data_IF_716241950746
#
_entry.id   IF_716241950746
#
_cell.length_a   1.000
_cell.length_b   1.000
_cell.length_c   1.000
_cell.angle_alpha   90.00
_cell.angle_beta   90.00
_cell.angle_gamma   90.00
#
_symmetry.space_group_name_H-M   'P 1'
#
loop_
_entity.id
_entity.type
_entity.pdbx_description
1 polymer ?
#
# COMPACT_ATOMS: atom_id res chain seq x y z
N UNK A 1 60.36 -7.16 -19.56
CA UNK A 1 58.98 -6.66 -18.89
C UNK A 1 58.08 -6.21 -19.87
N UNK A 2 57.76 -7.20 -21.10
CA UNK A 2 57.28 -7.38 -21.71
C UNK A 2 55.47 -7.89 -21.60
N UNK A 3 55.59 -9.09 -20.80
CA UNK A 3 54.72 -9.79 -20.19
C UNK A 3 53.49 -8.89 -19.09
N UNK A 4 53.90 -7.94 -17.96
CA UNK A 4 53.07 -7.61 -17.64
C UNK A 4 51.98 -6.20 -18.32
N UNK A 5 52.59 -5.45 -19.38
CA UNK A 5 51.45 -4.68 -20.52
C UNK A 5 50.30 -5.90 -21.01
N UNK A 6 50.80 -7.19 -21.15
CA UNK A 6 49.47 -7.76 -22.10
C UNK A 6 48.43 -8.14 -21.20
N UNK A 7 48.72 -8.91 -19.64
CA UNK A 7 47.86 -9.23 -19.15
C UNK A 7 46.67 -7.75 -18.24
N UNK A 8 47.01 -6.59 -18.24
CA UNK A 8 46.32 -5.50 -17.93
C UNK A 8 45.34 -5.32 -19.13
N UNK A 9 45.63 -5.58 -20.58
CA UNK A 9 44.95 -4.63 -21.56
C UNK A 9 44.31 -5.84 -21.48
N UNK A 10 44.32 -7.50 -21.55
CA UNK A 10 43.36 -8.25 -21.50
C UNK A 10 42.20 -8.12 -20.31
N UNK A 11 42.22 -7.85 -18.99
CA UNK A 11 41.96 -7.61 -18.15
C UNK A 11 40.80 -6.89 -18.22
N UNK A 12 41.18 -5.31 -18.47
CA UNK A 12 40.34 -4.19 -18.84
C UNK A 12 39.14 -4.21 -20.14
N UNK A 13 39.49 -5.29 -21.30
CA UNK A 13 38.68 -5.69 -22.04
C UNK A 13 37.53 -6.70 -21.56
N UNK A 14 37.42 -7.64 -20.84
CA UNK A 14 36.83 -8.45 -20.47
C UNK A 14 36.13 -7.88 -19.36
N UNK A 15 36.41 -6.85 -18.29
CA UNK A 15 35.70 -5.96 -17.76
C UNK A 15 34.92 -4.90 -18.09
N UNK A 16 35.07 -4.38 -19.45
CA UNK A 16 34.47 -3.34 -20.14
C UNK A 16 33.52 -4.11 -20.75
N UNK A 17 33.52 -5.37 -21.19
CA UNK A 17 32.54 -6.13 -21.78
C UNK A 17 31.36 -6.85 -20.96
N UNK A 18 31.89 -7.00 -19.83
CA UNK A 18 31.15 -7.37 -18.92
C UNK A 18 30.01 -6.35 -18.37
N UNK A 19 30.60 -4.50 -18.32
CA UNK A 19 29.92 -4.06 -17.93
C UNK A 19 29.13 -3.55 -18.76
N UNK A 20 29.41 -3.88 -20.09
CA UNK A 20 28.24 -3.79 -21.14
C UNK A 20 26.87 -4.81 -21.59
N UNK A 21 27.58 -6.21 -20.85
CA UNK A 21 26.40 -6.91 -21.07
C UNK A 21 25.93 -6.85 -19.96
N UNK A 22 25.83 -6.16 -18.82
CA UNK A 22 25.45 -5.91 -17.26
C UNK A 22 24.38 -4.98 -18.05
N UNK A 23 25.02 -3.80 -18.49
CA UNK A 23 24.05 -2.64 -19.30
C UNK A 23 22.90 -2.72 -20.09
N UNK A 24 23.37 -3.77 -20.89
CA UNK A 24 22.30 -4.23 -21.77
C UNK A 24 21.47 -4.84 -21.33
N UNK A 25 21.32 -5.69 -20.71
CA UNK A 25 20.37 -6.49 -19.96
C UNK A 25 19.94 -5.72 -18.60
N UNK A 26 19.93 -4.60 -18.32
CA UNK A 26 19.42 -3.72 -17.80
C UNK A 26 18.24 -2.76 -18.42
N UNK A 27 18.52 -2.21 -19.87
CA UNK A 27 17.25 -2.27 -20.87
C UNK A 27 16.57 -2.97 -21.58
N UNK A 28 17.08 -4.45 -21.80
CA UNK A 28 16.25 -5.21 -22.02
C UNK A 28 15.22 -6.35 -21.31
N UNK A 29 15.10 -5.76 -20.05
CA UNK A 29 13.87 -6.43 -18.94
C UNK A 29 12.82 -5.13 -19.81
N UNK A 30 11.39 -5.86 -20.34
CA UNK A 30 10.78 -5.44 -20.95
C UNK A 30 10.59 -4.70 -19.28
N UNK A 31 9.96 -2.98 -19.38
CA UNK A 31 9.20 -2.26 -18.55
C UNK A 31 8.08 -3.11 -18.28
N UNK A 32 7.66 -3.79 -17.17
CA UNK A 32 6.46 -4.06 -16.97
C UNK A 32 5.88 -2.44 -16.30
N UNK A 33 5.01 -2.07 -16.79
CA UNK A 33 4.15 -0.78 -16.29
C UNK A 33 4.12 -1.01 -15.02
N UNK A 34 5.07 -0.33 -14.05
CA UNK A 34 4.68 -0.34 -13.01
C UNK A 34 3.50 -0.09 -12.48
N UNK A 35 2.42 -1.20 -11.89
CA UNK A 35 1.35 -1.07 -11.79
C UNK A 35 1.20 0.08 -10.75
N UNK A 36 0.18 1.26 -10.92
CA UNK A 36 0.00 2.19 -10.26
C UNK A 36 -1.26 1.77 -9.27
N UNK A 37 -0.76 1.34 -8.08
CA UNK A 37 -1.61 1.21 -7.29
C UNK A 37 -3.05 1.74 -6.84
N UNK A 38 -2.45 3.29 -7.08
CA UNK A 38 -3.41 4.37 -6.56
C UNK A 38 -4.88 4.16 -7.79
N UNK A 39 -4.41 4.03 -8.80
CA UNK A 39 -5.73 3.51 -10.17
C UNK A 39 -6.21 2.48 -10.31
N UNK A 40 -5.57 1.32 -10.32
CA UNK A 40 -5.42 0.19 -11.03
C UNK A 40 -7.22 -0.32 -10.18
N UNK A 41 -7.79 -0.50 -10.34
CA UNK A 41 -9.52 -1.07 -10.21
C UNK A 41 -9.36 -2.48 -9.36
N UNK A 42 -8.57 -3.16 -9.74
CA UNK A 42 -8.36 -4.21 -9.07
C UNK A 42 -8.03 -4.86 -7.95
N UNK A 43 -7.50 -3.50 -7.30
CA UNK A 43 -7.35 -3.19 -6.04
C UNK A 43 -8.69 -3.21 -5.31
N UNK A 44 -9.93 -2.01 -5.93
CA UNK A 44 -10.87 -1.43 -4.92
C UNK A 44 -12.41 -2.30 -5.43
N UNK A 45 -12.69 -2.00 -4.09
CA UNK A 45 -14.46 -2.49 -4.31
C UNK A 45 -15.00 -1.58 -3.02
N UNK A 46 -16.36 -1.95 -3.71
CA UNK A 46 -17.39 -1.65 -2.75
C UNK A 46 -17.74 -2.12 -1.76
N UNK A 47 -18.30 -2.07 -0.24
CA UNK A 47 -18.29 -2.70 0.81
C UNK A 47 -19.21 -3.49 0.65
N UNK A 48 -20.09 -4.76 1.01
CA UNK A 48 -20.62 -5.68 0.99
C UNK A 48 -22.20 -5.06 1.66
N UNK A 49 -21.94 -4.28 2.43
CA UNK A 49 -22.80 -4.30 3.43
C UNK A 49 -22.85 -2.89 4.16
N UNK A 50 -24.05 -1.95 4.71
CA UNK A 50 -23.90 -1.22 5.81
C UNK A 50 -22.97 -1.22 6.95
N UNK A 51 -22.31 -0.80 7.24
CA UNK A 51 -21.76 -0.85 8.31
C UNK A 51 -20.22 -1.70 8.38
N UNK A 52 -19.63 -2.35 7.21
CA UNK A 52 -18.05 -3.31 6.73
C UNK A 52 -16.95 -2.15 6.32
N UNK A 53 -17.48 -0.87 6.74
CA UNK A 53 -16.44 0.16 6.10
C UNK A 53 -15.15 -0.38 5.99
N UNK A 54 -14.49 -0.16 7.56
CA UNK A 54 -13.32 -1.13 8.09
C UNK A 54 -12.99 -2.40 7.36
N UNK A 55 -13.53 -3.20 7.81
CA UNK A 55 -13.32 -4.64 6.77
C UNK A 55 -12.94 -4.35 5.38
N UNK A 56 -13.69 -3.87 4.20
CA UNK A 56 -13.68 -3.22 3.19
C UNK A 56 -12.04 -2.55 2.92
N UNK A 57 -12.06 -1.64 3.74
CA UNK A 57 -10.87 -0.93 3.35
C UNK A 57 -9.80 -2.07 4.18
N UNK A 58 -9.54 -2.77 4.81
CA UNK A 58 -8.39 -3.68 5.39
C UNK A 58 -8.74 -4.99 4.18
N UNK A 59 -9.51 -5.20 3.70
CA UNK A 59 -9.46 -6.37 2.08
C UNK A 59 -8.98 -5.15 1.60
N UNK A 60 -8.74 -3.94 0.99
CA UNK A 60 -8.63 -3.68 0.17
C UNK A 60 -6.46 -3.50 0.39
N UNK A 61 -6.31 -2.60 1.73
CA UNK A 61 -4.89 -2.87 2.03
C UNK A 61 -4.60 -4.33 1.99
N UNK A 62 -5.24 -5.26 2.77
CA UNK A 62 -4.04 -6.26 1.97
C UNK A 62 -4.13 -6.74 1.22
N UNK A 63 -5.07 -6.49 0.17
CA UNK A 63 -5.52 -6.72 -1.61
C UNK A 63 -3.82 -6.24 -1.87
N UNK A 64 -4.00 -5.03 -1.67
CA UNK A 64 -2.28 -3.91 -2.36
C UNK A 64 -1.21 -4.82 -1.78
N UNK A 65 -1.13 -5.08 -0.51
CA UNK A 65 0.06 -5.89 0.40
C UNK A 65 0.57 -6.67 -0.33
N UNK A 66 -0.44 -8.13 -0.49
CA UNK A 66 -0.42 -9.27 -0.86
C UNK A 66 0.40 -9.22 -2.46
N UNK A 67 -0.38 -8.02 -3.51
CA UNK A 67 0.12 -7.43 -4.64
C UNK A 67 1.54 -7.01 -5.03
N UNK A 68 2.15 -6.42 -3.63
CA UNK A 68 3.43 -5.89 -3.28
C UNK A 68 4.22 -6.90 -2.82
N UNK A 69 3.74 -8.32 -2.17
CA UNK A 69 4.93 -9.36 -1.99
C UNK A 69 4.60 -10.41 -2.81
N UNK A 70 3.75 -10.39 -3.95
CA UNK A 70 3.96 -10.93 -4.98
C UNK A 70 3.55 -11.94 -4.85
N UNK A 71 2.47 -12.45 -4.34
CA UNK A 71 1.41 -13.26 -4.19
C UNK A 71 0.32 -13.26 -5.24
N UNK A 72 0.34 -14.65 -6.08
CA UNK A 72 -0.67 -14.62 -7.31
C UNK A 72 -1.98 -14.28 -6.85
N UNK A 73 -2.37 -14.92 -5.81
CA UNK A 73 -3.52 -14.79 -5.32
C UNK A 73 -3.43 -13.56 -4.56
N UNK A 74 -3.47 -12.67 -4.94
CA UNK A 74 -3.80 -10.99 -4.49
C UNK A 74 -5.40 -10.56 -4.32
N UNK A 75 -5.65 -11.19 -5.86
CA UNK A 75 -7.23 -10.52 -6.26
C UNK A 75 -8.55 -11.15 -5.02
N UNK A 76 -8.03 -12.81 -4.71
CA UNK A 76 -9.05 -13.43 -4.19
C UNK A 76 -8.98 -12.80 -2.45
N UNK A 77 -8.06 -11.65 -2.06
CA UNK A 77 -8.35 -11.15 -0.96
C UNK A 77 -9.29 -10.20 -0.47
N UNK A 78 -10.72 -10.77 -0.42
CA UNK A 78 -12.09 -10.16 -0.35
C UNK A 78 -12.39 -9.37 1.41
N UNK A 79 -13.81 -8.76 1.47
CA UNK A 79 -14.10 -8.67 2.76
C UNK A 79 -14.79 -10.24 3.33
N UNK A 80 -15.27 -10.77 2.44
CA UNK A 80 -15.70 -12.37 3.16
C UNK A 80 -14.53 -13.27 3.23
N UNK A 81 -13.39 -12.99 2.83
CA UNK A 81 -11.55 -13.74 3.10
C UNK A 81 -11.76 -13.68 4.35
N UNK A 82 -11.29 -12.66 5.01
CA UNK A 82 -10.58 -11.85 6.10
C UNK A 82 -11.68 -12.02 7.31
N UNK A 83 -13.06 -11.69 6.84
CA UNK A 83 -14.12 -11.50 7.93
C UNK A 83 -13.87 -13.00 8.69
N UNK A 84 -13.64 -13.98 8.91
CA UNK A 84 -13.16 -14.71 9.95
C UNK A 84 -12.25 -14.49 11.39
N UNK A 85 -11.40 -14.01 10.52
CA UNK A 85 -9.73 -13.26 11.30
C UNK A 85 -10.29 -12.29 11.99
N UNK A 86 -10.70 -11.35 10.92
CA UNK A 86 -10.46 -9.64 11.14
C UNK A 86 -12.03 -9.21 11.87
N UNK A 87 -12.80 -9.53 11.90
CA UNK A 87 -14.19 -9.35 12.52
C UNK A 87 -15.00 -9.97 13.64
N UNK A 88 -14.65 -9.15 14.97
CA UNK A 88 -15.82 -9.52 15.99
C UNK A 88 -16.88 -8.04 16.11
N UNK A 89 -17.27 -8.05 15.40
CA UNK A 89 -18.61 -6.65 16.01
C UNK A 89 -17.82 -5.38 14.85
N UNK A 90 -16.98 -5.75 14.86
CA UNK A 90 -15.78 -4.56 14.64
C UNK A 90 -14.71 -5.09 14.10
N UNK A 91 -13.73 -4.10 13.30
CA UNK A 91 -12.36 -4.55 12.27
C UNK A 91 -11.25 -4.87 13.86
N UNK A 92 -10.87 -5.93 14.19
CA UNK A 92 -10.09 -6.51 15.57
C UNK A 92 -8.75 -5.60 15.40
N UNK A 93 -8.41 -5.32 16.68
CA UNK A 93 -7.37 -4.39 16.88
C UNK A 93 -5.63 -5.29 16.29
N UNK A 94 -5.97 -6.57 16.33
CA UNK A 94 -4.92 -6.99 15.74
C UNK A 94 -5.38 -8.51 14.66
N UNK A 95 -4.69 -8.57 13.85
CA UNK A 95 -5.56 -9.81 13.03
C UNK A 95 -4.52 -10.19 11.92
N UNK A 96 -4.16 -11.54 11.60
CA UNK A 96 -3.34 -12.19 11.03
C UNK A 96 -4.29 -12.81 9.66
N UNK A 97 -4.27 -12.45 8.04
CA UNK A 97 -4.37 -13.07 7.11
C UNK A 97 -3.37 -13.22 5.98
N UNK A 98 -3.31 -15.13 5.78
CA UNK A 98 -2.17 -14.76 4.94
C UNK A 98 -1.07 -14.76 5.13
N UNK A 99 -0.37 -14.82 6.43
CA UNK A 99 1.15 -14.62 6.80
C UNK A 99 0.57 -12.80 6.83
N UNK A 100 0.02 -11.89 6.41
CA UNK A 100 -0.01 -10.42 6.72
C UNK A 100 -0.47 -9.95 8.03
N UNK A 101 0.32 -9.62 8.77
CA UNK A 101 -0.30 -8.77 10.48
C UNK A 101 -0.83 -7.54 9.84
N UNK A 102 -1.87 -7.62 10.55
CA UNK A 102 -2.65 -5.72 10.46
C UNK A 102 -2.25 -5.87 11.94
N UNK A 103 -2.24 -4.15 12.54
CA UNK A 103 -2.03 -3.97 13.92
C UNK A 103 -2.74 -2.38 14.07
N UNK A 104 -3.19 -2.05 14.83
CA UNK A 104 -3.80 -0.73 15.07
C UNK A 104 -2.55 -0.23 15.97
N UNK A 105 -2.63 1.40 14.99
CA UNK A 105 -1.93 2.18 15.34
C UNK A 105 -1.94 3.03 15.97
N UNK A 106 -1.64 3.68 17.32
CA UNK A 106 -1.88 5.03 17.71
C UNK A 106 -1.53 6.09 17.56
N UNK A 107 -2.74 7.05 17.53
CA UNK A 107 -1.90 8.45 16.79
C UNK A 107 -1.67 9.10 17.79
N UNK A 108 -1.47 10.26 17.64
CA UNK A 108 -1.14 11.61 18.89
C UNK A 108 -2.78 12.51 18.39
N UNK A 109 -2.51 13.43 19.70
CA UNK A 109 -3.53 14.11 19.96
C UNK A 109 -3.32 15.62 19.55
N UNK A 110 -4.52 15.98 18.85
CA UNK A 110 -4.37 16.84 17.95
C UNK A 110 -4.77 16.75 16.04
N UNK A 111 -5.05 17.92 15.64
CA UNK A 111 -5.61 17.16 13.83
C UNK A 111 -3.96 17.38 13.26
N UNK A 112 -3.13 18.56 13.89
CA UNK A 112 -1.79 18.74 13.10
C UNK A 112 -0.98 17.49 12.96
N UNK A 113 -0.55 17.00 14.79
CA UNK A 113 -0.03 15.80 14.80
C UNK A 113 -0.44 14.92 14.09
N UNK A 114 -1.04 14.63 14.03
CA UNK A 114 -2.35 13.22 13.58
C UNK A 114 -2.07 13.42 11.75
N UNK A 115 -2.12 14.61 11.72
CA UNK A 115 -1.20 14.70 10.05
C UNK A 115 -0.23 14.22 9.61
N UNK A 116 0.77 14.81 10.67
CA UNK A 116 2.24 14.55 10.55
C UNK A 116 2.65 12.85 10.80
N UNK A 117 1.82 12.41 11.58
CA UNK A 117 2.12 10.77 11.90
C UNK A 117 1.59 10.19 10.90
N UNK A 118 0.33 10.75 10.01
CA UNK A 118 -0.33 9.97 9.03
C UNK A 118 0.30 9.82 7.82
N UNK A 119 1.17 10.81 7.67
CA UNK A 119 2.29 11.08 6.47
C UNK A 119 3.43 10.38 6.50
N UNK A 120 3.92 10.18 7.36
CA UNK A 120 5.11 9.18 8.23
C UNK A 120 4.51 7.71 7.67
N UNK A 121 3.47 7.38 8.81
CA UNK A 121 3.10 6.32 8.68
C UNK A 121 3.17 5.62 6.82
N UNK A 122 2.28 6.83 5.76
CA UNK A 122 2.01 6.48 4.92
C UNK A 122 3.10 6.46 3.98
N UNK A 123 4.22 7.07 4.34
CA UNK A 123 5.61 6.71 3.49
C UNK A 123 6.14 5.31 3.53
N UNK A 124 5.97 4.65 4.58
CA UNK A 124 6.52 3.79 5.31
C UNK A 124 5.26 2.73 4.81
N UNK A 125 4.37 2.74 4.56
CA UNK A 125 2.83 1.60 4.02
C UNK A 125 2.35 2.01 2.19
N UNK A 126 3.61 1.85 1.16
CA UNK A 126 2.77 1.73 0.15
C UNK A 126 1.59 1.09 -0.12
N UNK A 127 1.56 -0.08 0.96
CA UNK A 127 0.13 -0.57 0.42
C UNK A 127 -1.64 0.22 1.29
N UNK A 128 -1.22 1.22 1.32
CA UNK A 128 -1.96 2.18 2.24
C UNK A 128 -2.45 1.82 3.94
N UNK A 129 -2.98 3.08 4.11
CA UNK A 129 -3.55 2.31 5.87
C UNK A 129 -4.94 2.65 5.78
N UNK A 130 -5.52 1.82 6.50
CA UNK A 130 -7.13 2.56 7.05
C UNK A 130 -7.07 3.39 7.95
N UNK A 131 -7.61 4.30 7.50
CA UNK A 131 -7.91 5.72 8.60
C UNK A 131 -9.66 5.10 9.31
N UNK A 132 -9.99 4.89 10.49
CA UNK A 132 -10.97 5.15 10.97
C UNK A 132 -11.62 6.46 11.93
N UNK A 133 -12.71 6.78 11.42
CA UNK A 133 -13.32 8.04 12.39
C UNK A 133 -14.01 7.95 13.35
N UNK A 134 -13.97 8.22 14.14
CA UNK A 134 -14.61 7.46 16.03
C UNK A 134 -15.48 8.44 15.68
N UNK A 135 -15.75 9.57 15.33
CA UNK A 135 -16.75 10.66 16.15
C UNK A 135 -17.51 10.74 14.60
N UNK A 136 -17.60 10.11 13.45
CA UNK A 136 -18.48 9.92 12.51
C UNK A 136 -17.93 8.44 12.12
N UNK A 137 -18.52 7.39 12.40
CA UNK A 137 -18.16 5.53 11.95
C UNK A 137 -17.69 5.41 10.77
N UNK A 138 -16.81 5.84 10.43
CA UNK A 138 -16.77 5.47 8.85
C UNK A 138 -15.15 5.39 8.79
N UNK A 139 -14.99 4.22 7.80
CA UNK A 139 -13.17 4.17 7.29
C UNK A 139 -13.14 4.45 6.11
N UNK A 140 -11.92 4.68 5.62
CA UNK A 140 -11.49 4.48 4.42
C UNK A 140 -10.44 4.15 3.88
N UNK A 141 -9.98 3.35 3.06
CA UNK A 141 -8.54 2.95 2.53
C UNK A 141 -7.53 4.34 2.63
N UNK A 142 -6.81 5.06 3.35
CA UNK A 142 -5.60 6.47 2.90
C UNK A 142 -4.67 5.36 2.06
N UNK A 143 -4.65 5.99 0.97
CA UNK A 143 -3.44 5.59 -0.06
C UNK A 143 -2.24 6.25 -0.59
N UNK A 144 -2.53 7.80 -0.84
CA UNK A 144 -1.26 8.84 -0.75
C UNK A 144 -1.68 10.17 -0.02
N UNK A 145 -0.24 10.56 0.03
CA UNK A 145 -0.22 12.42 0.28
C UNK A 145 0.51 13.21 -0.65
N UNK A 146 -0.15 13.95 -1.36
CA UNK A 146 0.53 14.52 -2.00
C UNK A 146 0.45 16.14 -2.58
N UNK A 147 0.91 16.96 -2.34
CA UNK A 147 0.56 18.28 -2.61
C UNK A 147 -0.17 18.73 -1.24
N UNK A 148 -0.24 18.45 -0.30
CA UNK A 148 -0.71 19.13 0.90
C UNK A 148 -1.98 17.78 1.24
N UNK A 149 -2.56 17.41 0.06
CA UNK A 149 -3.51 16.38 0.44
C UNK A 149 -3.83 14.95 0.35
N UNK A 150 -4.13 14.44 1.31
CA UNK A 150 -4.29 13.16 1.62
C UNK A 150 -5.54 12.58 0.41
N UNK A 151 -5.65 11.44 -0.27
CA UNK A 151 -6.47 10.67 -0.88
C UNK A 151 -6.51 9.33 -0.74
N UNK A 152 -7.55 9.02 -0.92
CA UNK A 152 -8.23 7.61 -0.49
C UNK A 152 -9.50 6.67 -1.15
N UNK A 153 -9.34 5.20 -1.16
CA UNK A 153 -10.39 4.97 -1.74
C UNK A 153 -11.85 4.56 -0.28
N UNK A 154 -12.77 5.02 -0.53
CA UNK A 154 -14.06 5.04 0.12
C UNK A 154 -14.77 4.16 -0.22
N UNK A 155 -14.89 2.53 0.55
CA UNK A 155 -15.66 2.08 0.33
C UNK A 155 -17.44 1.95 0.00
N UNK A 156 -17.74 2.97 0.54
CA UNK A 156 -19.09 3.32 0.51
C UNK A 156 -19.80 3.82 -0.73
N UNK A 157 -19.01 4.45 -1.00
CA UNK A 157 -19.16 5.07 -2.94
C UNK A 157 -19.07 4.25 -3.95
N UNK A 158 -18.51 3.02 -3.82
CA UNK A 158 -18.16 2.11 -4.76
C UNK A 158 -17.35 3.02 -5.69
N UNK A 159 -16.26 3.79 -5.85
CA UNK A 159 -15.04 4.57 -6.17
C UNK A 159 -14.13 3.17 -6.34
N UNK A 160 -13.68 2.92 -7.41
CA UNK A 160 -12.74 1.88 -7.83
C UNK A 160 -11.37 2.26 -8.17
N UNK A 161 -11.16 3.21 -6.93
CA UNK A 161 -10.06 4.20 -7.14
C UNK A 161 -9.08 4.76 -5.96
N UNK A 162 -8.18 4.37 -5.45
CA UNK A 162 -7.53 5.28 -4.55
C UNK A 162 -7.40 6.64 -4.84
N UNK A 163 -7.88 7.36 -5.37
CA UNK A 163 -7.13 8.68 -6.22
C UNK A 163 -8.46 9.74 -5.86
N UNK A 164 -9.30 9.45 -4.47
CA UNK A 164 -10.12 10.13 -3.90
C UNK A 164 -9.56 11.00 -2.99
N UNK A 165 -9.59 12.33 -3.34
CA UNK A 165 -9.30 13.39 -2.47
C UNK A 165 -10.45 13.01 -0.59
N UNK A 166 -9.55 12.70 0.23
CA UNK A 166 -9.87 12.29 1.44
C UNK A 166 -11.19 13.49 2.02
N UNK A 167 -11.04 14.50 1.38
CA UNK A 167 -12.12 15.92 1.88
C UNK A 167 -13.54 15.60 0.97
N UNK A 168 -13.43 14.51 0.05
CA UNK A 168 -14.87 14.11 -0.50
C UNK A 168 -15.70 12.61 0.41
N UNK A 169 -14.29 12.45 1.01
CA UNK A 169 -14.80 11.49 2.02
C UNK A 169 -15.76 11.63 3.52
N UNK A 170 -16.48 11.04 4.01
CA UNK A 170 -17.15 11.76 5.15
C UNK A 170 -16.52 11.74 6.38
N UNK A 171 -15.03 11.53 6.65
CA UNK A 171 -14.14 11.42 7.33
C UNK A 171 -13.35 12.74 7.63
N UNK A 172 -13.14 12.51 9.64
CA UNK A 172 -12.27 13.65 9.67
C UNK A 172 -11.25 13.20 10.30
N UNK A 173 -9.58 13.73 10.17
CA UNK A 173 -8.73 13.71 10.72
C UNK A 173 -8.31 13.22 12.17
N UNK A 174 -9.39 14.68 12.95
CA UNK A 174 -9.28 14.69 13.94
C UNK A 174 -9.81 13.82 14.93
N UNK A 175 -10.72 12.94 14.46
CA UNK A 175 -11.44 11.54 14.89
C UNK A 175 -10.78 10.45 14.88
N UNK A 176 -9.53 10.48 13.88
CA UNK A 176 -9.00 9.38 13.32
C UNK A 176 -8.09 8.39 14.38
N UNK A 177 -8.66 7.10 14.31
CA UNK A 177 -6.89 6.50 14.16
C UNK A 177 -6.95 5.33 12.95
N UNK A 178 -6.00 4.94 12.88
CA UNK A 178 -5.60 3.57 11.81
C UNK A 178 -4.65 2.87 12.13
N UNK A 179 -5.35 1.42 10.98
CA UNK A 179 -4.59 0.61 11.11
C UNK A 179 -3.32 0.51 9.85
N UNK A 180 -2.23 -0.55 10.01
CA UNK A 180 -1.29 -0.65 8.92
C UNK A 180 -0.73 -2.15 9.08
N UNK A 181 -0.14 -2.45 7.91
CA UNK A 181 0.31 -3.58 8.36
C UNK A 181 1.94 -3.75 8.93
N UNK A 182 2.02 -4.28 9.56
CA UNK A 182 3.27 -5.40 10.86
C UNK A 182 4.13 -5.74 10.02
#
# INVERSE_FOLDING_TARGET
METAKHFGSKLRKTLAALLATMALMAVLLPGALAVDLNVDVGFYFKQSRGGTCTLASAAMMLRRRAYLDGMDSWVDVTENGIKSTAWSGGLSHSFTYNDMHVGYATLPSGKAAKTEALVSILAEHPEGIVLYDRTRPHAVLLTDYTNGVFYCSDPSNGVASGRVPLSAASISIGGASCYCCL
#
